data_IF_847516445129
#
_entry.id   IF_847516445129
#
_cell.length_a   1.000
_cell.length_b   1.000
_cell.length_c   1.000
_cell.angle_alpha   90.00
_cell.angle_beta   90.00
_cell.angle_gamma   90.00
#
_symmetry.space_group_name_H-M   'P 1'
#
loop_
_entity.id
_entity.type
_entity.pdbx_description
1 polymer ?
#
# COMPACT_ATOMS: atom_id res chain seq x y z
N UNK A 1 -1.18 -29.80 -8.58
CA UNK A 1 -1.63 -29.16 -7.91
C UNK A 1 -1.66 -27.75 -7.39
N UNK A 2 -1.89 -26.69 -7.94
CA UNK A 2 -1.67 -25.28 -7.36
C UNK A 2 -2.04 -24.77 -6.05
N UNK A 3 -1.15 -25.00 -5.08
CA UNK A 3 -1.16 -23.93 -4.09
C UNK A 3 -2.49 -22.92 -3.80
N UNK A 4 -3.40 -22.85 -3.46
CA UNK A 4 -4.45 -21.86 -3.38
C UNK A 4 -3.55 -20.63 -3.00
N UNK A 5 -3.63 -19.43 -4.21
CA UNK A 5 -3.40 -17.84 -4.21
C UNK A 5 -3.30 -17.67 -2.60
N UNK A 6 -2.66 -17.08 -1.83
CA UNK A 6 -3.15 -16.59 -0.53
C UNK A 6 -3.77 -15.66 -0.48
N UNK A 7 -5.14 -15.86 -0.40
CA UNK A 7 -6.24 -14.54 -0.42
C UNK A 7 -5.90 -13.64 0.74
N UNK A 8 -5.87 -12.64 0.30
CA UNK A 8 -5.73 -11.48 1.21
C UNK A 8 -7.32 -10.99 2.19
N UNK A 9 -7.20 -11.03 3.68
CA UNK A 9 -8.14 -10.30 3.91
C UNK A 9 -8.45 -8.72 3.50
N UNK A 10 -9.33 -8.02 3.52
CA UNK A 10 -9.48 -6.41 3.80
C UNK A 10 -8.07 -5.52 3.76
N UNK A 11 -7.68 -6.22 5.54
CA UNK A 11 -6.95 -5.63 6.29
C UNK A 11 -5.39 -6.22 5.85
N UNK A 12 -5.33 -7.22 5.09
CA UNK A 12 -3.89 -8.01 4.08
C UNK A 12 -3.46 -7.12 3.16
N UNK A 13 -4.53 -6.77 2.44
CA UNK A 13 -4.82 -5.71 1.10
C UNK A 13 -3.94 -4.72 1.47
N UNK A 14 -4.55 -4.01 2.68
CA UNK A 14 -4.21 -2.54 2.53
C UNK A 14 -3.06 -2.30 3.59
N UNK A 15 -2.38 -3.61 3.72
CA UNK A 15 -1.20 -3.63 4.15
C UNK A 15 -0.05 -3.76 2.96
N UNK A 16 -0.63 -4.21 2.52
CA UNK A 16 0.04 -4.89 0.87
C UNK A 16 0.54 -3.66 0.34
N UNK A 17 -0.65 -3.21 -0.15
CA UNK A 17 -0.68 -1.70 -0.93
C UNK A 17 0.60 -1.11 -0.06
N UNK A 18 0.53 -0.57 1.05
CA UNK A 18 1.79 0.23 2.01
C UNK A 18 2.93 -0.52 1.56
N UNK A 19 3.17 -1.84 1.93
CA UNK A 19 4.24 -2.64 1.73
C UNK A 19 4.65 -2.28 0.41
N UNK A 20 4.27 -2.59 -0.87
CA UNK A 20 4.43 -2.36 -2.21
C UNK A 20 5.02 -0.82 -2.41
N UNK A 21 4.43 -0.07 -1.98
CA UNK A 21 5.43 1.47 -1.77
C UNK A 21 6.65 1.52 -1.23
N UNK A 22 6.73 0.74 -0.20
CA UNK A 22 8.22 1.05 0.32
C UNK A 22 8.94 0.51 -0.39
N UNK A 23 8.58 -1.01 -0.96
CA UNK A 23 9.90 -1.63 -1.56
C UNK A 23 10.22 -1.27 -2.94
N UNK A 24 9.56 -0.18 -3.60
CA UNK A 24 9.69 -0.17 -4.68
C UNK A 24 10.34 0.95 -5.47
N UNK A 25 11.37 0.77 -4.46
CA UNK A 25 12.92 1.26 -4.69
C UNK A 25 13.86 0.53 -4.55
N UNK A 26 13.63 -0.84 -4.22
CA UNK A 26 14.13 -2.21 -4.22
C UNK A 26 14.93 -1.98 -2.81
N UNK A 27 14.60 -1.07 -1.51
CA UNK A 27 15.07 -1.29 -0.23
C UNK A 27 14.01 -0.30 0.67
N UNK A 28 13.22 -1.51 1.54
CA UNK A 28 12.52 -0.44 2.45
C UNK A 28 13.20 0.07 3.44
N UNK A 29 12.99 1.29 3.74
CA UNK A 29 13.53 2.64 4.85
C UNK A 29 12.79 1.83 6.15
N UNK A 30 13.46 1.89 7.27
CA UNK A 30 13.22 1.88 8.52
C UNK A 30 11.86 3.18 8.73
N UNK A 31 12.08 4.37 8.13
CA UNK A 31 10.85 5.67 8.69
C UNK A 31 9.75 5.40 7.72
N UNK A 32 9.39 4.32 6.80
CA UNK A 32 8.26 3.82 5.67
C UNK A 32 8.08 2.77 6.81
N UNK A 33 8.57 1.57 7.37
CA UNK A 33 8.39 0.50 8.03
C UNK A 33 7.43 1.20 9.26
N UNK A 34 8.11 2.03 9.57
CA UNK A 34 7.98 2.67 10.82
C UNK A 34 6.33 3.86 10.98
N UNK A 35 6.78 4.20 9.69
CA UNK A 35 5.22 5.23 9.38
C UNK A 35 4.17 4.04 9.04
N UNK A 36 4.32 2.55 8.45
CA UNK A 36 2.86 1.79 8.48
C UNK A 36 2.87 1.50 9.84
N UNK A 37 3.55 0.78 10.93
CA UNK A 37 3.41 0.15 11.97
C UNK A 37 2.56 1.15 12.55
N UNK A 38 2.73 2.56 12.56
CA UNK A 38 1.93 3.97 13.59
C UNK A 38 0.56 3.98 12.92
N UNK A 39 0.52 3.59 11.25
CA UNK A 39 -0.94 3.91 10.76
C UNK A 39 -2.16 2.06 11.04
N UNK A 40 -1.32 1.28 11.35
CA UNK A 40 -1.95 0.01 11.76
C UNK A 40 -2.45 0.38 12.95
N UNK A 41 -1.29 1.04 13.98
CA UNK A 41 -2.04 0.87 15.54
C UNK A 41 -2.46 2.07 15.67
N UNK A 42 -3.20 3.02 14.59
CA UNK A 42 -3.89 4.26 15.18
C UNK A 42 -5.40 4.19 14.46
N UNK A 43 -5.41 3.77 12.95
CA UNK A 43 -6.42 3.98 12.13
C UNK A 43 -7.27 2.76 12.20
N UNK A 44 -8.83 3.05 12.87
CA UNK A 44 -9.77 2.30 13.13
C UNK A 44 -10.36 1.04 11.72
N UNK A 45 -9.89 1.23 10.86
CA UNK A 45 -9.92 0.16 9.88
C UNK A 45 -8.79 -1.20 10.07
N UNK A 46 -7.96 -1.10 10.84
CA UNK A 46 -6.82 -2.06 11.56
C UNK A 46 -7.45 -2.49 13.13
N UNK A 47 -8.53 -2.13 12.88
CA UNK A 47 -8.71 -2.26 14.98
C UNK A 47 -8.94 -3.71 15.36
N UNK A 48 -8.53 -4.69 14.50
CA UNK A 48 -8.82 -6.00 15.06
C UNK A 48 -8.39 -6.77 14.14
N UNK A 49 -6.86 -6.22 13.70
CA UNK A 49 -6.09 -6.91 12.43
C UNK A 49 -4.61 -6.86 13.42
N UNK A 50 -4.10 -8.23 13.03
CA UNK A 50 -3.41 -8.97 13.97
C UNK A 50 -1.86 -8.53 13.30
N UNK A 51 -1.22 -7.95 13.92
CA UNK A 51 0.20 -7.11 14.11
C UNK A 51 1.32 -8.10 13.53
N UNK A 52 1.10 -9.54 13.82
CA UNK A 52 2.31 -9.98 13.56
C UNK A 52 1.95 -10.78 12.45
N UNK A 53 0.23 -10.27 11.46
CA UNK A 53 0.51 -10.87 9.91
C UNK A 53 1.49 -9.81 8.97
N UNK A 54 1.70 -8.60 9.19
CA UNK A 54 2.47 -7.55 8.45
C UNK A 54 3.85 -7.94 8.58
N UNK A 55 4.83 -8.73 8.98
CA UNK A 55 5.67 -10.14 8.42
C UNK A 55 5.54 -10.79 7.41
N UNK A 56 4.48 -10.98 7.64
CA UNK A 56 3.84 -12.10 6.56
C UNK A 56 3.60 -11.49 5.13
N UNK A 57 2.90 -10.56 4.91
CA UNK A 57 2.28 -9.72 3.94
C UNK A 57 3.58 -9.09 3.45
N UNK A 58 4.75 -8.78 4.49
CA UNK A 58 5.84 -8.06 3.70
C UNK A 58 6.47 -8.97 3.09
N UNK A 59 6.39 -10.49 3.65
CA UNK A 59 7.47 -11.15 2.86
C UNK A 59 6.84 -11.88 1.40
N UNK A 60 5.55 -11.97 1.59
CA UNK A 60 4.53 -12.00 0.10
C UNK A 60 4.64 -11.04 -0.69
N UNK A 61 4.61 -9.67 -0.46
CA UNK A 61 4.49 -8.71 -1.58
C UNK A 61 6.51 -9.12 -2.18
N UNK A 62 7.46 -9.23 -1.31
CA UNK A 62 8.41 -8.52 -1.77
C UNK A 62 9.09 -10.26 -2.49
N UNK A 63 7.92 -11.57 -2.02
CA UNK A 63 8.54 -12.76 -3.41
C UNK A 63 7.71 -12.22 -4.85
N UNK A 64 6.16 -11.48 -4.79
CA UNK A 64 5.72 -10.79 -5.72
C UNK A 64 6.59 -10.52 -6.40
N UNK A 65 7.22 -8.98 -5.93
CA UNK A 65 7.49 -8.28 -6.19
C UNK A 65 9.38 -8.52 -7.38
N UNK A 66 9.95 -9.79 -6.60
CA UNK A 66 10.90 -10.29 -7.47
C UNK A 66 10.62 -11.14 -8.71
N UNK A 67 9.21 -11.15 -8.87
CA UNK A 67 8.75 -11.78 -10.27
C UNK A 67 8.38 -10.78 -11.95
N UNK A 68 8.20 -11.38 -12.50
CA UNK A 68 8.29 -10.24 -13.76
C UNK A 68 6.83 -10.01 -14.34
N UNK A 69 6.18 -10.36 -13.46
CA UNK A 69 4.44 -10.19 -13.89
C UNK A 69 3.84 -10.24 -12.05
N UNK A 70 4.89 -9.78 -10.68
CA UNK A 70 4.23 -9.81 -9.85
C UNK A 70 3.44 -8.50 -9.53
N UNK A 71 4.18 -7.76 -10.30
CA UNK A 71 2.95 -6.42 -9.65
C UNK A 71 1.66 -6.64 -9.88
N UNK A 72 1.24 -7.07 -11.42
CA UNK A 72 -0.09 -7.64 -11.98
C UNK A 72 -0.96 -8.51 -10.92
N UNK A 73 0.05 -9.48 -10.90
CA UNK A 73 0.22 -10.36 -9.37
C UNK A 73 -0.95 -9.96 -8.19
N UNK A 74 0.17 -9.23 -7.34
CA UNK A 74 -0.22 -7.90 -6.43
C UNK A 74 -1.51 -7.59 -6.56
N UNK A 75 -1.62 -6.79 -7.41
CA UNK A 75 -3.06 -6.43 -8.06
C UNK A 75 -3.96 -6.99 -7.74
N UNK A 76 -3.89 -8.12 -8.78
CA UNK A 76 -5.11 -9.09 -8.24
C UNK A 76 -5.38 -9.86 -6.95
N UNK A 77 -4.54 -9.78 -5.79
CA UNK A 77 -4.37 -10.19 -4.78
C UNK A 77 -5.35 -9.16 -3.79
N UNK A 78 -5.28 -7.83 -4.46
CA UNK A 78 -5.31 -6.17 -3.69
C UNK A 78 -7.00 -6.26 -4.48
N UNK A 79 -7.56 -6.30 -5.61
CA UNK A 79 -8.28 -6.13 -5.88
C UNK A 79 -9.30 -7.33 -5.64
N UNK A 80 -9.44 -8.55 -5.26
CA UNK A 80 -10.13 -9.52 -4.72
C UNK A 80 -10.12 -9.41 -3.02
N UNK A 81 -9.45 -8.96 -2.37
CA UNK A 81 -9.23 -8.55 -0.93
C UNK A 81 -9.84 -7.44 -1.01
N UNK A 82 -9.75 -6.36 -1.61
CA UNK A 82 -10.79 -5.33 -1.11
C UNK A 82 -12.11 -5.43 -1.96
N UNK A 83 -12.87 -4.57 -0.65
CA UNK A 83 -14.33 -4.09 -0.90
C UNK A 83 -13.86 -3.03 -1.82
N UNK A 84 -15.03 -2.09 -2.86
CA UNK A 84 -15.08 -0.86 -3.23
C UNK A 84 -14.80 0.11 -2.61
N UNK A 85 -15.85 0.28 -1.54
CA UNK A 85 -15.58 1.53 -0.42
C UNK A 85 -14.17 1.87 0.01
N UNK A 86 -13.23 0.48 0.57
CA UNK A 86 -11.75 0.97 0.49
C UNK A 86 -10.97 0.88 0.15
N UNK A 87 -11.24 1.48 -1.58
CA UNK A 87 -10.14 1.37 -2.96
C UNK A 87 -9.47 3.16 -2.45
N UNK A 88 -10.29 4.11 -2.03
CA UNK A 88 -9.69 5.52 -1.61
C UNK A 88 -9.25 5.25 -0.29
N UNK A 89 -9.09 4.42 0.50
CA UNK A 89 -8.56 3.80 2.05
C UNK A 89 -7.10 3.36 1.90
N UNK A 90 -7.09 2.27 0.72
CA UNK A 90 -6.17 1.58 -0.06
C UNK A 90 -5.12 3.03 -0.56
N UNK A 91 -5.48 3.88 -1.39
CA UNK A 91 -4.94 4.85 -1.80
C UNK A 91 -4.37 5.73 -1.20
N UNK A 92 -4.96 6.19 0.29
CA UNK A 92 -4.44 6.95 0.95
C UNK A 92 -3.47 6.49 1.80
N UNK A 93 -3.36 5.20 2.18
CA UNK A 93 -2.66 5.05 2.76
C UNK A 93 -1.70 4.53 2.02
N UNK A 94 -1.30 4.14 0.46
CA UNK A 94 -0.11 4.33 -0.04
C UNK A 94 0.47 5.69 -0.05
N UNK A 95 -0.25 6.50 -0.73
CA UNK A 95 0.25 8.30 -0.54
C UNK A 95 0.98 8.38 0.89
N UNK A 96 0.39 8.14 1.98
CA UNK A 96 1.00 8.74 3.26
C UNK A 96 2.17 7.74 3.73
N UNK A 97 2.34 6.18 3.45
CA UNK A 97 3.55 5.90 2.95
C UNK A 97 4.45 6.85 2.28
N UNK A 98 4.38 6.69 0.80
CA UNK A 98 5.35 7.44 -0.25
C UNK A 98 5.76 8.58 0.68
N UNK A 99 4.57 9.79 1.16
CA UNK A 99 5.13 10.64 1.89
C UNK A 99 5.73 11.26 3.05
N UNK A 100 6.18 9.86 3.68
CA UNK A 100 7.08 9.93 5.09
C UNK A 100 8.01 10.15 4.87
N UNK A 101 8.76 9.96 3.95
CA UNK A 101 10.19 10.65 3.55
C UNK A 101 10.02 11.97 2.72
N UNK A 102 11.23 12.67 2.96
CA UNK A 102 11.84 14.02 2.62
C UNK A 102 11.09 14.33 0.88
N UNK A 103 11.28 13.08 -0.13
CA UNK A 103 11.44 12.55 -1.24
C UNK A 103 10.71 11.60 -1.98
N UNK A 104 9.99 11.94 -2.59
CA UNK A 104 8.91 10.42 -3.56
C UNK A 104 9.79 10.53 -4.84
N UNK A 105 10.15 9.34 -4.73
CA UNK A 105 11.08 8.93 -6.12
C UNK A 105 10.18 8.56 -7.25
N UNK A 106 10.60 8.96 -8.27
CA UNK A 106 9.89 8.53 -9.93
C UNK A 106 8.85 6.56 -9.59
N UNK A 107 9.72 5.83 -8.92
CA UNK A 107 9.28 4.64 -9.05
C UNK A 107 8.08 4.61 -8.23
N UNK A 108 7.59 5.26 -6.75
CA UNK A 108 6.69 5.36 -6.08
C UNK A 108 5.64 5.89 -6.85
N UNK A 109 5.86 7.06 -7.69
CA UNK A 109 4.81 7.60 -8.20
C UNK A 109 4.16 6.99 -9.38
N UNK A 110 5.30 6.01 -9.94
CA UNK A 110 4.53 5.08 -10.83
C UNK A 110 3.74 4.29 -10.31
N UNK A 111 3.95 3.53 -9.23
CA UNK A 111 3.09 2.57 -8.59
C UNK A 111 1.86 3.18 -8.20
N UNK A 112 2.11 4.48 -7.76
CA UNK A 112 0.85 5.30 -6.93
C UNK A 112 0.02 5.46 -8.12
N UNK A 113 0.29 5.51 -9.41
CA UNK A 113 -0.58 6.27 -10.90
C UNK A 113 -0.89 4.73 -11.42
N UNK A 114 -0.53 3.34 -11.39
CA UNK A 114 -0.98 2.21 -11.56
C UNK A 114 -2.55 1.74 -10.42
N UNK A 115 -1.71 2.17 -9.38
CA UNK A 115 -2.82 1.73 -8.07
C UNK A 115 -4.00 2.48 -8.44
N UNK A 116 -3.97 3.90 -8.73
CA UNK A 116 -5.08 4.39 -8.80
C UNK A 116 -5.85 4.16 -9.87
N UNK A 117 -5.39 3.46 -10.64
CA UNK A 117 -5.82 2.96 -12.32
C UNK A 117 -6.88 1.72 -12.16
N UNK A 118 -5.81 0.74 -11.23
CA UNK A 118 -6.21 -0.62 -10.78
C UNK A 118 -7.42 -0.50 -9.91
N UNK A 119 -7.33 0.63 -9.11
CA UNK A 119 -8.53 0.78 -8.28
C UNK A 119 -9.83 1.73 -8.77
N UNK A 120 -9.49 1.95 -10.02
CA UNK A 120 -10.53 2.87 -10.86
C UNK A 120 -11.06 4.12 -9.85
N UNK A 121 -9.85 4.92 -9.42
CA UNK A 121 -9.95 6.00 -8.49
C UNK A 121 -10.27 7.48 -9.38
N UNK A 122 -11.23 8.21 -9.27
CA UNK A 122 -11.00 9.38 -9.65
C UNK A 122 -10.45 10.55 -9.60
N UNK A 123 -10.38 11.32 -10.89
CA UNK A 123 -9.16 12.25 -10.75
C UNK A 123 -9.33 13.04 -9.58
N UNK A 124 -10.16 13.88 -9.29
CA UNK A 124 -10.58 14.90 -8.05
C UNK A 124 -10.31 14.12 -6.79
N UNK A 125 -10.79 12.82 -6.23
CA UNK A 125 -10.54 12.29 -5.26
C UNK A 125 -9.19 11.74 -4.96
N UNK A 126 -8.36 11.77 -6.24
CA UNK A 126 -6.72 11.11 -6.15
C UNK A 126 -6.27 12.29 -5.33
N UNK A 127 -6.77 13.50 -6.46
CA UNK A 127 -5.99 14.93 -6.03
C UNK A 127 -5.92 15.32 -5.06
N UNK A 128 -7.34 14.91 -4.07
CA UNK A 128 -7.98 15.81 -2.96
C UNK A 128 -6.38 14.79 -1.86
N UNK A 129 -6.91 13.14 -2.25
CA UNK A 129 -5.95 12.51 -1.27
C UNK A 129 -4.52 12.65 -1.35
N UNK A 130 -4.31 13.40 -2.20
CA UNK A 130 -2.76 13.74 -2.36
C UNK A 130 -2.19 15.01 -1.74
N UNK A 131 -3.25 15.58 -1.68
CA UNK A 131 -3.13 17.40 -1.77
C UNK A 131 -3.04 16.74 0.19
N UNK A 132 -4.44 16.04 0.50
CA UNK A 132 -4.06 16.31 2.16
C UNK A 132 -2.74 15.48 2.75
N UNK A 133 -2.02 14.26 1.83
CA UNK A 133 -0.96 13.44 2.33
C UNK A 133 -0.17 14.37 2.61
N UNK A 134 -0.21 15.14 1.46
CA UNK A 134 1.48 16.13 1.32
C UNK A 134 1.18 17.43 2.50
N UNK A 135 0.09 17.47 3.02
CA UNK A 135 -0.16 18.66 3.91
C UNK A 135 -0.07 17.99 5.34
N UNK A 136 0.05 16.82 5.66
CA UNK A 136 0.20 16.04 6.91
C UNK A 136 1.43 15.66 6.89
N UNK A 137 2.34 16.14 5.82
CA UNK A 137 3.45 15.67 6.21
C UNK A 137 4.85 16.50 5.65
N UNK A 138 4.01 17.89 5.83
CA UNK A 138 5.14 19.06 5.58
C UNK A 138 6.16 19.44 6.95
N UNK A 139 7.22 19.00 6.47
CA UNK A 139 8.83 19.26 7.78
C UNK A 139 8.39 20.99 7.91
N UNK A 140 8.99 21.57 8.91
CA UNK A 140 9.90 23.06 8.96
C UNK A 140 11.03 23.21 9.32
#
# INVERSE_FOLDING_TARGET
>A
MSKPLPSFSPQDALIAVMVAVSVSDETIRTAELLAIERMVDSLPVFGNYDPDRIRVIAETVYTLMEEEDGLDALFGLVRDGLTERLHETAYALACDVAASDVKIGQAELRLLEELRHELNIDRLHAAAIERGSRARHMTL
#
